data_IF_175409894281
#
_entry.id   IF_175409894281
#
_cell.length_a   1.000
_cell.length_b   1.000
_cell.length_c   1.000
_cell.angle_alpha   90.00
_cell.angle_beta   90.00
_cell.angle_gamma   90.00
#
_symmetry.space_group_name_H-M   'P 1'
#
loop_
_entity.id
_entity.type
_entity.pdbx_description
1 polymer ?
#
# COMPACT_ATOMS: atom_id res chain seq x y z
N UNK A 1 60.59 -7.33 -2.13
CA UNK A 1 60.65 -6.42 -1.23
C UNK A 1 59.36 -5.22 -1.55
N UNK A 2 57.93 -5.44 -0.94
CA UNK A 2 57.22 -4.41 -1.12
C UNK A 2 57.57 -3.46 0.20
N UNK A 3 57.97 -2.24 -0.38
CA UNK A 3 57.77 -1.12 0.19
C UNK A 3 57.05 -0.45 1.08
N UNK A 4 57.14 -0.01 2.44
CA UNK A 4 55.75 0.10 3.51
C UNK A 4 55.18 1.29 2.79
N UNK A 5 53.69 1.55 2.49
CA UNK A 5 52.99 2.51 1.93
C UNK A 5 52.97 3.47 3.23
N UNK A 6 53.74 4.70 3.13
CA UNK A 6 53.35 5.68 4.15
C UNK A 6 52.11 7.01 3.69
N UNK A 7 51.64 7.26 4.78
CA UNK A 7 50.14 8.97 4.13
C UNK A 7 50.94 9.67 3.50
N UNK A 8 50.39 10.63 2.94
CA UNK A 8 50.60 11.50 2.26
C UNK A 8 51.13 12.85 2.92
N UNK A 9 51.17 12.49 4.89
CA UNK A 9 51.25 13.63 5.66
C UNK A 9 52.99 13.27 5.89
N UNK A 10 52.85 12.93 5.33
CA UNK A 10 54.88 11.94 5.49
C UNK A 10 55.05 12.50 4.25
N UNK A 11 56.72 12.84 3.69
CA UNK A 11 56.84 13.61 3.34
C UNK A 11 58.24 12.81 2.40
N UNK A 12 57.55 11.85 1.86
CA UNK A 12 58.21 10.77 1.39
C UNK A 12 57.77 10.27 -0.09
N UNK A 13 58.56 9.81 -1.01
CA UNK A 13 57.89 9.27 -1.90
C UNK A 13 57.46 10.68 -2.85
N UNK A 14 56.11 9.94 -3.31
CA UNK A 14 55.09 10.63 -4.60
C UNK A 14 54.34 11.59 -3.24
N UNK A 15 54.66 11.81 -2.04
CA UNK A 15 53.75 12.60 -1.24
C UNK A 15 52.79 13.93 -1.81
N UNK A 16 53.98 14.43 -2.97
CA UNK A 16 53.33 16.13 -3.65
C UNK A 16 52.04 15.85 -3.94
N UNK A 17 52.82 15.16 -4.97
CA UNK A 17 51.52 14.54 -6.23
C UNK A 17 50.38 13.59 -5.67
N UNK A 18 50.48 13.18 -4.22
CA UNK A 18 49.37 12.56 -3.79
C UNK A 18 48.79 13.61 -2.70
N UNK A 19 49.43 14.63 -2.51
CA UNK A 19 48.27 15.73 -1.60
C UNK A 19 47.82 16.34 -2.72
N UNK A 20 48.36 17.05 -3.87
CA UNK A 20 47.69 17.20 -5.26
C UNK A 20 46.42 16.64 -5.63
N UNK A 21 46.46 15.21 -5.49
CA UNK A 21 44.73 14.48 -6.05
C UNK A 21 44.00 14.74 -5.24
N UNK A 22 44.27 14.28 -3.25
CA UNK A 22 43.88 14.53 -2.43
C UNK A 22 43.06 16.09 -2.47
N UNK A 23 43.51 16.93 -2.20
CA UNK A 23 43.23 18.65 -2.65
C UNK A 23 42.12 18.53 -3.74
N UNK A 24 42.35 17.89 -5.10
CA UNK A 24 41.74 18.09 -6.39
C UNK A 24 40.21 16.99 -6.20
N UNK A 25 40.25 16.01 -5.42
CA UNK A 25 39.11 14.95 -4.95
C UNK A 25 38.08 15.84 -3.90
N UNK A 26 38.70 16.51 -2.86
CA UNK A 26 38.20 17.37 -2.18
C UNK A 26 37.72 18.51 -2.71
N UNK A 27 38.19 19.37 -3.87
CA UNK A 27 37.14 20.43 -4.34
C UNK A 27 36.84 20.08 -5.11
N UNK A 28 36.60 19.34 -5.98
CA UNK A 28 35.61 18.36 -6.90
C UNK A 28 34.46 17.87 -5.44
N UNK A 29 34.42 17.72 -5.19
CA UNK A 29 33.40 17.15 -4.10
C UNK A 29 32.83 18.03 -3.47
N UNK A 30 33.66 19.67 -2.63
CA UNK A 30 32.80 20.35 -2.28
C UNK A 30 32.36 21.31 -3.77
N UNK A 31 32.26 21.36 -4.98
CA UNK A 31 31.77 22.01 -5.80
C UNK A 31 30.72 21.58 -6.47
N UNK A 32 30.41 19.63 -6.33
CA UNK A 32 29.56 19.10 -6.22
C UNK A 32 28.82 19.11 -5.50
N UNK A 33 28.87 19.61 -4.31
CA UNK A 33 28.13 19.31 -3.07
C UNK A 33 27.34 20.29 -2.73
N UNK A 34 27.80 21.74 -3.38
CA UNK A 34 27.44 23.27 -3.58
C UNK A 34 26.82 23.35 -4.44
N UNK A 35 26.69 22.60 -5.74
CA UNK A 35 25.70 22.67 -6.83
C UNK A 35 24.74 21.41 -6.66
N UNK A 36 24.83 20.87 -5.18
CA UNK A 36 23.82 19.44 -5.11
C UNK A 36 23.93 18.61 -5.92
N UNK A 37 24.30 18.41 -6.93
CA UNK A 37 25.08 17.27 -7.50
C UNK A 37 25.51 15.73 -6.90
N UNK A 38 25.98 15.82 -5.80
CA UNK A 38 26.27 14.27 -4.86
C UNK A 38 25.16 13.58 -4.91
N UNK A 39 25.62 12.08 -5.15
CA UNK A 39 24.66 10.97 -5.07
C UNK A 39 23.77 10.74 -3.90
N UNK A 40 24.56 11.40 -2.95
CA UNK A 40 23.69 10.99 -1.71
C UNK A 40 22.34 12.38 -1.50
N UNK A 41 22.95 13.76 -1.98
CA UNK A 41 21.77 14.74 -2.30
C UNK A 41 20.75 14.62 -3.00
N UNK A 42 21.06 13.93 -4.12
CA UNK A 42 20.23 13.80 -5.33
C UNK A 42 18.77 12.73 -4.76
N UNK A 43 19.42 12.01 -4.23
CA UNK A 43 18.66 10.73 -3.93
C UNK A 43 17.93 10.98 -2.27
N UNK A 44 18.33 11.67 -1.40
CA UNK A 44 17.64 12.28 -0.38
C UNK A 44 16.60 13.21 -0.73
N UNK A 45 16.78 14.04 -1.86
CA UNK A 45 15.62 15.33 -1.86
C UNK A 45 14.85 14.21 -2.77
N UNK A 46 14.93 13.38 -3.79
CA UNK A 46 14.10 12.47 -4.75
C UNK A 46 12.80 11.58 -3.52
N UNK A 47 13.87 11.42 -2.73
CA UNK A 47 12.98 10.17 -1.82
C UNK A 47 12.08 10.81 -0.99
N UNK A 48 12.97 12.27 -0.14
CA UNK A 48 11.75 13.31 0.08
C UNK A 48 10.61 13.63 -0.40
N UNK A 49 10.46 14.16 -1.53
CA UNK A 49 9.73 14.00 -2.66
C UNK A 49 8.63 13.68 -2.48
N UNK A 50 8.87 12.20 -2.72
CA UNK A 50 7.94 10.94 -2.81
C UNK A 50 7.53 10.25 -1.41
N UNK A 51 7.47 10.87 -0.38
CA UNK A 51 7.45 10.46 0.59
C UNK A 51 6.06 11.81 1.58
N UNK A 52 6.53 12.91 0.56
CA UNK A 52 5.40 14.39 0.75
C UNK A 52 4.13 13.87 0.76
N UNK A 53 3.47 14.22 1.88
CA UNK A 53 1.93 14.20 1.71
C UNK A 53 1.30 14.28 0.84
N UNK A 54 0.24 13.38 0.78
CA UNK A 54 -0.95 13.33 -0.50
C UNK A 54 -2.49 13.76 0.30
N UNK A 55 -3.22 14.67 -0.35
CA UNK A 55 -4.90 14.37 0.00
C UNK A 55 -5.64 13.55 -0.68
N UNK A 56 -5.88 12.46 -0.13
CA UNK A 56 -7.12 11.45 -0.54
C UNK A 56 -8.15 12.37 -1.13
N UNK A 57 -8.94 11.88 -2.07
CA UNK A 57 -10.03 11.68 -1.94
C UNK A 57 -11.26 11.07 -1.06
N UNK A 58 -12.04 12.52 -0.39
CA UNK A 58 -12.96 12.35 0.46
C UNK A 58 -14.54 11.82 -0.37
N UNK A 59 -14.85 11.16 -0.17
CA UNK A 59 -16.10 10.29 -0.42
C UNK A 59 -17.26 11.14 0.13
N UNK A 60 -18.27 11.25 -0.67
CA UNK A 60 -19.35 11.73 -0.44
C UNK A 60 -20.52 11.56 0.04
N UNK A 61 -20.90 10.25 -1.02
CA UNK A 61 -22.11 9.28 -0.48
C UNK A 61 -21.39 8.01 -0.21
N UNK A 62 -20.22 7.56 0.19
CA UNK A 62 -19.80 5.94 1.00
C UNK A 62 -18.86 5.20 -0.20
N UNK A 63 -18.96 5.96 -1.59
CA UNK A 63 -18.51 4.95 -2.86
C UNK A 63 -16.79 5.13 -2.97
N UNK A 64 -16.74 4.79 -3.82
CA UNK A 64 -15.45 4.85 -4.60
C UNK A 64 -15.71 4.85 -6.36
N UNK A 65 -14.92 6.36 -6.68
CA UNK A 65 -15.34 6.67 -7.87
C UNK A 65 -13.91 7.29 -8.42
N UNK A 66 -14.52 7.34 -10.29
CA UNK A 66 -13.58 7.07 -10.71
C UNK A 66 -12.40 8.39 -10.94
N UNK A 67 -11.81 8.38 -10.96
CA UNK A 67 -10.63 10.16 -10.57
C UNK A 67 -10.39 10.06 -9.05
N UNK A 68 -10.78 9.03 -8.03
CA UNK A 68 -10.54 9.55 -6.92
C UNK A 68 -8.81 8.87 -6.46
N UNK A 69 -8.45 9.90 -6.16
CA UNK A 69 -7.09 9.41 -5.40
C UNK A 69 -7.22 8.69 -3.81
N UNK A 70 -6.58 7.36 -4.01
CA UNK A 70 -6.87 6.82 -2.89
C UNK A 70 -5.57 5.61 -2.38
N UNK A 71 -5.67 5.38 -1.26
CA UNK A 71 -4.56 3.60 -0.60
C UNK A 71 -5.37 2.59 -0.87
N UNK A 72 -4.36 1.98 -0.96
CA UNK A 72 -4.58 0.24 -1.16
C UNK A 72 -3.88 -0.13 -0.09
N UNK A 73 -4.47 -0.72 0.86
CA UNK A 73 -4.26 -1.38 2.71
C UNK A 73 -4.56 -2.98 2.63
N UNK A 74 -3.72 -3.79 2.85
CA UNK A 74 -3.96 -4.58 3.13
C UNK A 74 -4.05 -4.73 4.64
N UNK A 75 -5.23 -5.19 5.12
CA UNK A 75 -5.56 -5.28 6.78
C UNK A 75 -4.94 -5.73 7.36
N UNK A 76 -4.43 -6.86 6.82
CA UNK A 76 -3.81 -8.27 8.01
C UNK A 76 -4.56 -8.84 8.84
N UNK A 77 -4.69 -9.49 9.83
CA UNK A 77 -5.61 -10.43 10.57
C UNK A 77 -5.65 -9.94 11.76
N UNK A 78 -5.75 -8.38 12.30
CA UNK A 78 -5.69 -7.71 13.17
C UNK A 78 -7.22 -7.72 13.05
N UNK A 79 -8.23 -8.89 13.86
CA UNK A 79 -9.37 -8.90 13.66
C UNK A 79 -9.76 -9.33 15.59
N UNK A 80 -10.04 -8.32 16.34
CA UNK A 80 -10.18 -8.32 17.87
C UNK A 80 -11.03 -9.58 18.58
N UNK A 81 -11.25 -10.40 17.29
CA UNK A 81 -11.86 -12.16 17.73
C UNK A 81 -11.10 -12.92 17.44
N UNK A 82 -9.83 -12.40 16.57
CA UNK A 82 -9.07 -13.63 16.20
C UNK A 82 -7.72 -14.18 16.77
N UNK A 83 -8.02 -14.51 18.34
CA UNK A 83 -6.96 -14.87 19.43
C UNK A 83 -6.18 -15.91 18.63
N UNK A 84 -6.46 -17.03 18.15
CA UNK A 84 -6.50 -18.03 17.57
C UNK A 84 -5.50 -18.01 15.95
N UNK A 85 -5.52 -16.96 15.27
CA UNK A 85 -4.84 -16.91 14.05
C UNK A 85 -3.43 -16.41 14.03
N UNK A 86 -2.39 -17.39 14.18
CA UNK A 86 -0.88 -17.20 14.28
C UNK A 86 -0.33 -17.22 12.35
N UNK A 87 0.78 -16.25 11.75
CA UNK A 87 1.46 -15.32 12.65
C UNK A 87 -0.20 -13.85 12.48
N UNK A 88 0.54 -13.30 13.57
CA UNK A 88 -0.31 -11.93 13.14
C UNK A 88 0.48 -11.61 12.09
N UNK A 89 -0.36 -10.67 11.33
CA UNK A 89 -0.20 -9.78 10.02
C UNK A 89 -0.54 -8.11 10.29
N UNK A 90 0.06 -7.24 10.29
CA UNK A 90 -0.16 -6.01 10.19
C UNK A 90 -0.20 -5.45 9.13
N UNK A 91 -1.57 -4.36 9.25
CA UNK A 91 -1.81 -4.08 7.75
C UNK A 91 -0.95 -2.90 7.34
N UNK A 92 -0.60 -3.02 5.92
CA UNK A 92 0.61 -2.73 4.97
C UNK A 92 -0.47 -1.61 3.67
N UNK A 93 0.18 -0.56 3.27
CA UNK A 93 0.06 -0.08 2.20
C UNK A 93 0.77 -1.19 0.67
N UNK A 94 0.31 -0.61 -0.17
CA UNK A 94 0.83 -0.62 -1.68
C UNK A 94 1.86 0.40 -1.66
N UNK A 95 2.82 0.19 -1.96
CA UNK A 95 3.59 1.37 -2.55
C UNK A 95 4.75 0.70 -3.74
N UNK A 96 5.46 1.85 -4.15
CA UNK A 96 6.12 1.97 -5.36
C UNK A 96 7.38 1.78 -4.75
N UNK A 97 8.18 1.18 -5.38
CA UNK A 97 9.53 0.74 -4.98
C UNK A 97 10.77 1.28 -6.32
N UNK A 98 10.73 2.40 -6.22
CA UNK A 98 11.86 3.02 -6.70
C UNK A 98 13.67 2.71 -6.32
N UNK A 99 13.85 2.14 -8.08
CA UNK A 99 15.57 2.21 -7.88
C UNK A 99 16.17 3.25 -7.75
N UNK A 100 17.22 2.84 -6.30
CA UNK A 100 18.20 3.89 -6.53
C UNK A 100 19.09 4.21 -7.57
N UNK A 101 19.27 3.53 -8.41
CA UNK A 101 20.31 4.22 -9.42
C UNK A 101 19.44 4.96 -10.41
N UNK A 102 18.11 5.00 -10.16
CA UNK A 102 17.16 6.06 -10.86
C UNK A 102 17.20 7.55 -10.58
N UNK A 103 17.47 7.72 -9.09
CA UNK A 103 17.72 9.09 -8.38
C UNK A 103 18.62 9.85 -9.27
N UNK A 104 19.86 9.49 -10.07
CA UNK A 104 21.15 10.14 -10.87
C UNK A 104 20.31 10.67 -11.90
N UNK A 105 19.39 9.89 -12.74
CA UNK A 105 19.09 10.58 -14.00
C UNK A 105 17.60 10.62 -14.43
N UNK A 106 16.88 10.57 -13.41
CA UNK A 106 15.25 11.16 -13.53
C UNK A 106 14.62 11.92 -12.58
N UNK A 107 14.30 12.52 -13.49
CA UNK A 107 12.96 13.87 -12.48
C UNK A 107 11.67 12.95 -12.05
N UNK A 108 11.41 11.87 -12.43
CA UNK A 108 10.23 11.15 -12.48
C UNK A 108 10.14 9.66 -12.34
N UNK A 109 9.44 9.30 -11.62
CA UNK A 109 9.35 7.68 -12.11
C UNK A 109 9.20 6.79 -12.91
N UNK A 110 10.22 5.99 -13.67
CA UNK A 110 10.78 5.40 -14.93
C UNK A 110 9.92 4.31 -14.48
N UNK A 111 9.14 4.20 -15.85
CA UNK A 111 8.77 2.65 -16.25
C UNK A 111 10.04 1.61 -16.61
N UNK A 112 9.83 0.26 -16.29
CA UNK A 112 8.79 -0.27 -15.27
C UNK A 112 9.27 0.31 -13.94
N UNK A 113 8.31 0.12 -12.98
CA UNK A 113 8.85 0.35 -11.71
C UNK A 113 8.03 -0.79 -11.01
N UNK A 114 8.85 -1.20 -10.10
CA UNK A 114 8.18 -2.72 -9.14
C UNK A 114 7.79 -2.10 -7.74
N UNK A 115 6.95 -3.12 -7.12
CA UNK A 115 6.07 -2.32 -6.02
C UNK A 115 6.97 -3.47 -5.03
N UNK A 116 5.85 -2.82 -3.74
CA UNK A 116 6.60 -3.10 -2.32
C UNK A 116 5.10 -2.78 -1.65
N UNK A 117 5.33 -3.95 -0.47
CA UNK A 117 3.96 -3.56 0.80
C UNK A 117 4.58 -2.62 1.97
N UNK A 118 4.66 -1.88 2.45
CA UNK A 118 5.14 -0.79 3.19
C UNK A 118 4.04 -0.97 4.54
N UNK A 119 4.68 -0.82 6.32
CA UNK A 119 4.21 -0.56 6.86
C UNK A 119 3.64 0.53 7.32
N UNK A 120 3.88 1.78 6.44
CA UNK A 120 3.81 3.11 6.60
C UNK A 120 2.08 3.02 6.14
N UNK A 121 1.30 3.90 6.67
CA UNK A 121 -0.20 3.76 6.36
C UNK A 121 -0.81 5.31 6.00
N UNK A 122 0.11 6.55 5.89
CA UNK A 122 -0.10 7.63 5.76
C UNK A 122 0.04 7.73 4.70
N UNK A 123 -0.60 8.26 3.37
CA UNK A 123 -0.55 8.86 2.05
C UNK A 123 0.36 9.60 2.04
N UNK A 124 1.22 8.93 0.96
CA UNK A 124 2.23 10.02 0.46
C UNK A 124 2.00 9.79 -1.24
N UNK A 125 2.87 10.41 -2.02
CA UNK A 125 3.10 10.20 -3.43
C UNK A 125 3.38 8.50 -3.83
N UNK A 126 4.06 8.27 -2.93
CA UNK A 126 4.62 7.09 -3.37
C UNK A 126 3.71 5.93 -3.06
N UNK A 127 2.48 5.83 -2.33
CA UNK A 127 1.68 5.56 -2.40
C UNK A 127 -0.36 5.67 -2.48
N UNK A 128 -0.12 6.08 -2.98
CA UNK A 128 -1.31 6.67 -3.33
C UNK A 128 -1.66 6.69 -5.29
N UNK A 129 -3.00 5.61 -5.63
CA UNK A 129 -3.24 5.53 -6.41
C UNK A 129 -4.58 6.58 -7.20
N UNK A 130 -4.27 7.06 -8.03
CA UNK A 130 -5.85 6.94 -8.81
C UNK A 130 -6.32 6.32 -9.83
N UNK A 131 -7.86 5.98 -9.06
CA UNK A 131 -8.56 5.03 -9.62
C UNK A 131 -9.27 5.54 -11.44
N UNK A 132 -8.81 4.37 -12.71
CA UNK A 132 -8.83 5.19 -13.77
C UNK A 132 -9.74 4.42 -14.65
N UNK A 133 -10.59 4.95 -15.05
CA UNK A 133 -11.58 4.25 -16.00
C UNK A 133 -11.15 4.14 -17.43
N UNK A 134 -11.31 2.70 -17.64
CA UNK A 134 -10.69 2.08 -19.04
C UNK A 134 -12.11 1.31 -19.99
N UNK A 135 -13.22 1.52 -19.90
CA UNK A 135 -14.27 1.27 -20.29
C UNK A 135 -15.06 2.92 -20.68
N UNK A 136 -14.84 3.89 -20.37
CA UNK A 136 -15.12 5.29 -21.09
C UNK A 136 -16.15 5.83 -19.92
N UNK A 137 -16.24 5.24 -18.67
CA UNK A 137 -16.75 5.68 -17.99
C UNK A 137 -16.05 7.17 -17.51
N UNK A 138 -17.06 8.37 -16.77
CA UNK A 138 -16.75 9.98 -16.33
C UNK A 138 -16.08 10.16 -15.54
N UNK A 139 -15.25 10.37 -15.13
CA UNK A 139 -14.39 10.83 -13.74
C UNK A 139 -15.86 11.51 -12.63
N UNK A 140 -15.81 10.86 -11.69
CA UNK A 140 -16.72 11.41 -10.66
C UNK A 140 -18.03 10.24 -10.93
N UNK A 141 -17.90 9.08 -11.70
CA UNK A 141 -18.99 7.85 -11.69
C UNK A 141 -18.66 6.59 -10.84
N UNK A 142 -19.29 6.43 -9.95
CA UNK A 142 -19.19 5.15 -9.31
C UNK A 142 -18.80 4.17 -9.52
N UNK A 143 -17.18 3.29 -9.30
CA UNK A 143 -17.06 2.24 -9.80
C UNK A 143 -17.59 1.26 -9.34
N UNK A 144 -18.07 0.21 -9.68
CA UNK A 144 -18.93 -0.68 -9.87
C UNK A 144 -18.32 -2.16 -9.40
N UNK A 145 -18.79 -3.41 -8.84
CA UNK A 145 -18.25 -4.47 -8.80
C UNK A 145 -18.49 -5.10 -9.73
N UNK A 146 -17.10 -6.02 -10.27
CA UNK A 146 -17.19 -6.73 -11.72
C UNK A 146 -16.57 -5.50 -12.87
N UNK A 147 -16.74 -4.22 -12.30
CA UNK A 147 -16.12 -3.31 -13.61
C UNK A 147 -14.92 -2.74 -13.97
N UNK A 148 -14.31 -3.33 -15.32
CA UNK A 148 -13.04 -3.16 -15.06
C UNK A 148 -12.35 -1.68 -15.12
N UNK A 149 -11.55 -1.89 -14.37
CA UNK A 149 -10.61 -0.41 -14.02
C UNK A 149 -9.08 -0.34 -14.54
N UNK A 150 -8.68 0.30 -13.89
CA UNK A 150 -6.99 0.71 -13.77
C UNK A 150 -6.52 1.65 -12.58
N UNK A 151 -5.19 1.23 -11.98
CA UNK A 151 -4.41 1.84 -11.13
C UNK A 151 -3.28 2.75 -11.72
N UNK A 152 -3.75 3.76 -11.43
CA UNK A 152 -2.22 4.81 -12.38
C UNK A 152 -1.71 5.32 -10.78
N UNK A 153 -0.47 5.69 -11.21
CA UNK A 153 0.15 6.74 -10.17
C UNK A 153 -0.40 7.96 -10.06
N UNK A 154 0.10 8.33 -9.30
CA UNK A 154 0.28 10.24 -9.26
C UNK A 154 0.97 10.91 -10.49
N UNK A 155 0.27 12.12 -11.06
CA UNK A 155 0.85 13.20 -11.83
C UNK A 155 2.24 13.62 -11.53
N UNK A 156 3.24 14.22 -12.38
CA UNK A 156 4.39 14.31 -11.81
C UNK A 156 5.52 13.77 -11.65
N UNK A 157 6.31 13.67 -10.17
CA UNK A 157 7.14 12.91 -10.11
C UNK A 157 7.46 11.25 -9.90
N UNK A 158 5.73 10.88 -9.74
CA UNK A 158 5.14 9.82 -9.64
C UNK A 158 5.37 9.09 -11.29
N UNK A 159 5.14 9.78 -12.00
CA UNK A 159 5.20 9.59 -13.47
C UNK A 159 3.99 8.67 -13.97
N UNK A 160 2.74 9.09 -13.42
CA UNK A 160 1.54 8.22 -14.13
C UNK A 160 1.64 6.99 -14.67
N UNK A 161 1.97 5.57 -13.47
CA UNK A 161 2.74 4.86 -14.32
C UNK A 161 1.13 4.00 -13.77
N UNK A 162 0.86 3.00 -14.57
CA UNK A 162 -0.43 2.07 -14.40
C UNK A 162 0.24 0.67 -13.94
N UNK A 163 -0.45 -0.47 -12.84
CA UNK A 163 -0.49 -1.29 -12.24
C UNK A 163 -0.84 -2.60 -13.34
N UNK A 164 0.13 -3.08 -13.11
CA UNK A 164 0.31 -4.00 -14.40
C UNK A 164 0.25 -5.73 -14.14
N UNK A 165 -0.16 -6.71 -14.36
CA UNK A 165 0.94 -8.30 -14.18
C UNK A 165 0.39 -8.93 -15.41
N UNK A 166 1.08 -10.24 -15.33
CA UNK A 166 1.48 -10.83 -16.55
C UNK A 166 1.37 -12.76 -15.55
N UNK A 167 1.11 -13.15 -16.78
CA UNK A 167 1.19 -14.81 -16.64
C UNK A 167 2.45 -14.92 -15.93
N UNK A 168 2.39 -16.09 -15.01
CA UNK A 168 3.87 -16.37 -14.04
C UNK A 168 4.49 -17.19 -15.77
N UNK A 169 5.73 -16.40 -16.10
CA UNK A 169 6.99 -17.18 -16.90
C UNK A 169 8.00 -17.10 -16.33
N UNK A 170 8.80 -18.16 -16.91
CA UNK A 170 10.06 -18.63 -16.43
C UNK A 170 11.12 -17.50 -16.02
N UNK A 171 11.02 -16.36 -17.01
CA UNK A 171 12.00 -15.06 -17.01
C UNK A 171 11.15 -14.31 -15.89
N UNK A 172 9.78 -13.60 -15.94
CA UNK A 172 8.61 -12.84 -14.76
C UNK A 172 8.16 -13.59 -14.12
N UNK A 173 8.76 -13.47 -12.68
CA UNK A 173 8.35 -13.49 -11.71
C UNK A 173 8.60 -12.73 -10.67
N UNK A 174 7.94 -12.76 -9.30
CA UNK A 174 8.22 -12.27 -8.08
C UNK A 174 9.77 -12.54 -7.62
N UNK A 175 10.15 -11.67 -7.21
CA UNK A 175 11.75 -11.58 -6.48
C UNK A 175 11.99 -12.56 -5.46
N UNK A 176 11.34 -13.27 -4.54
CA UNK A 176 11.28 -13.86 -3.86
C UNK A 176 10.43 -14.71 -3.88
N UNK A 177 9.41 -14.78 -3.77
CA UNK A 177 7.99 -15.87 -3.83
C UNK A 177 8.39 -17.13 -5.17
N UNK A 178 8.51 -16.11 -5.64
CA UNK A 178 8.47 -16.85 -7.81
C UNK A 178 7.29 -17.24 -8.22
N UNK A 179 6.33 -16.13 -7.23
CA UNK A 179 4.90 -16.10 -7.75
C UNK A 179 4.46 -15.05 -8.89
N UNK A 180 2.95 -14.95 -9.68
CA UNK A 180 2.88 -14.03 -10.40
C UNK A 180 3.32 -12.50 -9.90
N UNK A 181 4.58 -11.79 -11.16
CA UNK A 181 5.06 -10.13 -10.79
C UNK A 181 3.62 -9.13 -11.06
N UNK A 182 3.94 -8.09 -9.95
CA UNK A 182 3.42 -6.85 -10.38
C UNK A 182 4.39 -5.96 -10.48
N UNK A 183 3.80 -5.17 -11.47
CA UNK A 183 4.46 -3.91 -11.63
C UNK A 183 3.72 -2.89 -12.32
N UNK A 184 4.65 -1.62 -12.35
CA UNK A 184 4.02 -0.17 -12.46
C UNK A 184 4.67 -0.12 -14.04
N UNK A 185 3.96 0.29 -15.16
CA UNK A 185 4.07 0.38 -16.77
C UNK A 185 3.40 1.72 -16.81
N UNK A 186 4.11 2.71 -18.17
CA UNK A 186 3.66 3.76 -18.56
C UNK A 186 2.57 3.37 -19.70
N UNK A 187 2.59 2.36 -20.21
CA UNK A 187 1.40 2.32 -20.89
C UNK A 187 0.12 1.80 -20.76
N UNK A 188 -1.04 2.19 -20.61
CA UNK A 188 -2.43 1.43 -20.22
C UNK A 188 -2.58 -0.05 -21.13
N UNK A 189 -2.75 -0.62 -20.48
CA UNK A 189 -2.87 -2.02 -21.39
C UNK A 189 -3.86 -3.27 -20.83
N UNK A 190 -4.38 -4.20 -21.84
CA UNK A 190 -5.38 -5.59 -20.92
C UNK A 190 -4.36 -5.78 -19.71
N UNK A 191 -2.86 -5.94 -19.21
CA UNK A 191 -2.23 -6.22 -18.37
C UNK A 191 -2.86 -5.44 -17.15
N UNK A 192 -3.01 -3.83 -17.49
CA UNK A 192 -3.39 -2.46 -16.20
C UNK A 192 -4.90 -3.12 -15.95
N UNK A 193 -5.74 -4.29 -16.19
CA UNK A 193 -7.06 -4.30 -16.11
C UNK A 193 -6.86 -5.14 -14.82
N UNK A 194 -8.23 -4.22 -14.04
CA UNK A 194 -8.15 -4.99 -13.00
C UNK A 194 -9.86 -4.56 -12.31
N UNK A 195 -10.45 -5.48 -11.70
CA UNK A 195 -11.56 -5.41 -10.89
C UNK A 195 -11.75 -5.50 -9.80
N UNK A 196 -12.95 -4.86 -8.98
CA UNK A 196 -13.15 -5.15 -7.61
C UNK A 196 -14.19 -6.46 -7.39
N UNK A 197 -13.75 -7.43 -6.92
CA UNK A 197 -15.08 -7.81 -6.01
C UNK A 197 -15.50 -8.15 -5.36
N UNK A 198 -16.39 -8.51 -4.69
CA UNK A 198 -17.07 -8.54 -3.16
C UNK A 198 -16.60 -9.74 -2.67
N UNK A 199 -16.17 -9.10 -1.09
CA UNK A 199 -15.08 -10.22 -0.50
C UNK A 199 -15.67 -11.73 -0.32
N UNK A 200 -16.88 -11.96 0.08
CA UNK A 200 -17.67 -12.81 0.06
C UNK A 200 -17.87 -13.93 -0.94
N UNK A 201 -17.67 -14.66 -1.31
CA UNK A 201 -17.65 -15.76 -2.47
C UNK A 201 -19.24 -15.66 -2.72
N UNK A 202 -20.19 -16.20 -1.49
CA UNK A 202 -21.27 -16.41 -1.87
C UNK A 202 -22.29 -15.41 -2.39
N UNK A 203 -21.98 -14.04 -1.52
CA UNK A 203 -22.32 -12.70 -2.66
C UNK A 203 -22.57 -11.95 -3.66
N UNK A 204 -21.24 -12.62 -4.25
CA UNK A 204 -20.71 -11.87 -5.53
C UNK A 204 -21.92 -11.66 -6.74
N UNK A 205 -22.65 -12.34 -6.72
CA UNK A 205 -23.64 -12.18 -8.08
C UNK A 205 -24.28 -11.77 -7.62
N UNK A 206 -24.94 -11.29 -6.67
CA UNK A 206 -25.84 -10.39 -5.75
C UNK A 206 -25.54 -8.70 -5.80
N UNK A 207 -24.14 -8.58 -5.21
CA UNK A 207 -23.84 -7.20 -5.67
C UNK A 207 -23.27 -7.37 -7.25
N UNK A 208 -23.10 -7.77 -7.97
CA UNK A 208 -22.17 -7.63 -9.21
C UNK A 208 -23.16 -6.44 -9.95
N UNK A 209 -21.95 -5.29 -10.29
CA UNK A 209 -22.97 -4.34 -11.27
C UNK A 209 -22.98 -2.94 -9.56
N UNK A 210 -22.82 -3.51 -8.88
CA UNK A 210 -23.75 -2.25 -7.22
C UNK A 210 -22.16 -1.47 -7.36
N UNK A 211 -22.54 -0.29 -6.70
CA UNK A 211 -21.21 0.87 -6.50
C UNK A 211 -20.40 -0.12 -5.15
N UNK A 212 -18.62 0.18 -5.56
CA UNK A 212 -18.21 -0.38 -4.73
C UNK A 212 -17.90 0.51 -3.42
N UNK A 213 -18.22 0.59 -2.25
CA UNK A 213 -18.02 1.02 -0.80
C UNK A 213 -17.19 1.04 -0.58
N UNK A 214 -16.42 2.17 -0.41
CA UNK A 214 -15.17 3.26 0.42
C UNK A 214 -14.98 1.98 1.92
N UNK A 215 -13.50 1.90 2.08
CA UNK A 215 -13.08 1.75 3.71
C UNK A 215 -13.59 0.22 3.83
N UNK A 216 -14.35 -0.55 3.04
CA UNK A 216 -14.65 -1.74 3.68
C UNK A 216 -13.25 -2.78 3.05
N UNK A 217 -13.51 -4.16 3.16
CA UNK A 217 -12.59 -5.30 2.80
C UNK A 217 -13.37 -5.78 1.50
N UNK A 218 -12.71 -5.80 0.50
CA UNK A 218 -12.87 -6.42 -1.37
C UNK A 218 -11.67 -7.14 -1.45
N UNK A 219 -11.71 -7.65 -2.51
CA UNK A 219 -10.55 -8.39 -3.01
C UNK A 219 -11.17 -7.41 -4.72
N UNK A 220 -9.21 -7.25 -4.93
CA UNK A 220 -8.90 -6.61 -6.33
C UNK A 220 -8.07 -8.05 -7.42
N UNK A 221 -8.53 -8.13 -8.65
CA UNK A 221 -8.34 -9.26 -9.42
C UNK A 221 -8.38 -8.90 -10.33
N UNK A 222 -7.06 -9.27 -10.99
CA UNK A 222 -6.51 -9.16 -12.18
C UNK A 222 -7.16 -9.71 -13.76
N UNK A 223 -7.85 -9.10 -14.47
CA UNK A 223 -9.11 -9.29 -15.00
C UNK A 223 -8.50 -10.45 -15.97
N UNK A 224 -7.40 -10.44 -16.51
CA UNK A 224 -6.63 -11.58 -17.41
C UNK A 224 -6.84 -12.53 -16.96
N UNK A 225 -5.50 -12.32 -16.07
CA UNK A 225 -5.41 -13.62 -15.42
C UNK A 225 -6.11 -14.39 -14.26
N UNK A 226 -7.45 -13.67 -13.92
CA UNK A 226 -8.28 -13.81 -12.53
C UNK A 226 -7.83 -14.36 -11.12
N UNK A 227 -6.81 -13.28 -10.86
CA UNK A 227 -5.41 -13.86 -9.63
C UNK A 227 -6.16 -12.49 -9.17
N UNK A 228 -5.80 -12.77 -7.45
CA UNK A 228 -6.26 -11.44 -7.15
C UNK A 228 -4.79 -11.19 -6.24
N UNK A 229 -5.13 -9.89 -6.07
CA UNK A 229 -3.21 -8.82 -5.93
C UNK A 229 -3.33 -9.39 -4.20
N UNK A 230 -1.90 -9.54 -4.03
CA UNK A 230 -1.82 -10.30 -2.61
C UNK A 230 -0.44 -9.31 -2.11
N UNK A 231 -0.84 -9.22 -0.72
CA UNK A 231 0.36 -8.66 -0.08
C UNK A 231 1.41 -10.32 1.01
N UNK A 232 2.70 -9.97 0.63
CA UNK A 232 3.11 -11.15 1.49
C UNK A 232 3.70 -10.82 2.60
N UNK A 233 3.69 -10.56 3.60
CA UNK A 233 4.54 -10.15 5.15
C UNK A 233 5.45 -11.26 5.21
N UNK A 234 5.30 -12.39 4.80
CA UNK A 234 6.58 -13.72 4.92
C UNK A 234 7.75 -12.87 3.97
N UNK A 235 8.03 -12.65 2.99
CA UNK A 235 8.56 -12.25 1.96
C UNK A 235 9.07 -10.73 2.17
N UNK A 236 10.13 -10.43 3.38
CA UNK A 236 10.24 -9.32 3.35
C UNK A 236 11.88 -8.48 3.32
N UNK A 237 12.39 -7.46 2.20
CA UNK A 237 12.99 -7.32 1.89
C UNK A 237 13.76 -5.58 2.10
N UNK A 238 14.76 -5.06 2.04
CA UNK A 238 15.57 -3.87 2.19
C UNK A 238 15.17 -3.02 0.99
N UNK A 239 15.16 -1.64 1.19
CA UNK A 239 14.39 -0.68 0.15
C UNK A 239 14.95 0.30 0.60
N UNK A 240 14.94 1.67 0.03
CA UNK A 240 15.40 2.83 0.27
C UNK A 240 14.24 3.37 1.55
N UNK A 241 13.36 2.67 1.65
CA UNK A 241 12.56 3.34 1.82
C UNK A 241 12.23 2.56 3.90
N UNK A 242 12.83 2.02 3.62
CA UNK A 242 12.68 0.33 4.96
C UNK A 242 12.63 -0.71 4.57
N UNK A 243 11.98 -1.64 6.01
CA UNK A 243 11.99 -2.97 5.98
C UNK A 243 10.65 -3.55 4.87
N UNK A 244 10.01 -3.11 3.57
CA UNK A 244 8.96 -3.57 2.47
C UNK A 244 9.13 -5.30 2.40
N UNK A 245 7.30 -5.34 1.74
CA UNK A 245 7.12 -7.00 2.05
C UNK A 245 6.88 -6.94 0.46
N UNK A 246 6.86 -7.85 0.01
CA UNK A 246 6.66 -8.63 -1.35
C UNK A 246 5.02 -8.18 -1.72
N UNK A 247 4.92 -7.99 -2.60
CA UNK A 247 3.68 -8.08 -3.39
C UNK A 247 3.16 -8.60 -4.69
N UNK A 248 2.14 -9.53 -4.65
CA UNK A 248 2.05 -10.50 -5.89
C UNK A 248 0.50 -10.28 -6.50
N UNK A 249 0.51 -10.90 -7.96
CA UNK A 249 -0.87 -11.75 -8.22
C UNK A 249 -1.25 -13.13 -7.70
N UNK A 250 -1.54 -13.50 -7.04
CA UNK A 250 -2.07 -15.15 -6.81
C UNK A 250 -3.38 -15.21 -5.96
N UNK A 251 -3.99 -15.81 -6.16
CA UNK A 251 -5.30 -16.53 -5.07
C UNK A 251 -5.05 -17.05 -3.84
N UNK A 252 -4.82 -16.83 -2.97
CA UNK A 252 -4.51 -17.69 -1.57
C UNK A 252 -6.24 -18.15 -1.34
N UNK A 253 -6.28 -19.36 -1.01
CA UNK A 253 -7.37 -20.30 -0.49
C UNK A 253 -6.50 -20.65 0.97
N UNK A 254 -8.55 -20.77 1.47
CA UNK A 254 -8.54 -20.91 2.79
C UNK A 254 -9.05 -22.74 2.78
N UNK A 255 -9.52 -23.55 3.45
CA UNK A 255 -9.64 -25.27 3.96
C UNK A 255 -11.08 -25.00 2.90
N UNK A 256 -12.03 -24.08 2.92
CA UNK A 256 -13.33 -23.40 2.40
C UNK A 256 -13.44 -23.11 0.41
N UNK A 257 -12.36 -22.55 0.45
CA UNK A 257 -12.20 -22.10 -1.05
C UNK A 257 -12.15 -20.53 -1.01
N UNK A 258 -12.21 -19.96 0.34
CA UNK A 258 -12.50 -18.83 0.64
C UNK A 258 -10.91 -18.11 -0.04
N UNK A 259 -11.24 -16.43 -0.33
CA UNK A 259 -9.69 -16.33 -0.48
C UNK A 259 -9.63 -15.62 1.27
N UNK A 260 -7.84 -16.21 1.54
CA UNK A 260 -7.24 -15.61 2.60
C UNK A 260 -7.32 -14.05 2.82
N UNK A 261 -6.68 -13.94 4.17
CA UNK A 261 -6.10 -12.55 4.56
C UNK A 261 -5.30 -11.95 3.43
N UNK A 262 -4.59 -12.60 3.18
CA UNK A 262 -3.35 -12.00 1.93
C UNK A 262 -3.80 -11.40 0.62
N UNK A 263 -5.31 -11.88 0.67
CA UNK A 263 -5.77 -10.95 -0.80
C UNK A 263 -6.83 -10.04 -0.64
N UNK A 264 -7.13 -9.57 0.87
CA UNK A 264 -7.82 -8.74 1.42
C UNK A 264 -7.42 -7.27 1.48
N UNK A 265 -8.09 -6.28 0.57
CA UNK A 265 -7.66 -5.08 0.41
C UNK A 265 -8.93 -4.20 0.90
N UNK A 266 -9.01 -2.97 1.41
CA UNK A 266 -9.12 -1.59 1.79
C UNK A 266 -9.10 -0.63 1.00
N UNK A 267 -9.33 -0.02 -0.14
CA UNK A 267 -9.73 1.02 -0.85
C UNK A 267 -9.76 2.09 0.00
N UNK A 268 -8.84 2.68 0.60
CA UNK A 268 -9.31 3.68 1.35
C UNK A 268 -9.25 5.11 0.78
N UNK A 269 -9.87 6.00 1.23
CA UNK A 269 -10.43 7.35 1.05
C UNK A 269 -10.30 7.87 2.09
N UNK A 270 -9.96 9.71 2.20
CA UNK A 270 -9.50 10.84 3.08
C UNK A 270 -10.99 10.88 3.66
N UNK A 271 -10.34 11.27 5.22
CA UNK A 271 -11.32 11.47 6.13
C UNK A 271 -11.90 13.02 6.13
N UNK A 272 -12.71 13.63 6.12
CA UNK A 272 -13.08 14.47 5.42
C UNK A 272 -12.75 15.72 6.76
N UNK A 273 -12.83 15.27 7.94
CA UNK A 273 -12.34 16.10 8.78
C UNK A 273 -10.67 16.29 9.43
N UNK A 274 -9.97 15.74 8.99
CA UNK A 274 -8.41 15.72 9.29
C UNK A 274 -7.93 15.68 7.96
N UNK A 275 -6.65 16.78 7.76
CA UNK A 275 -6.30 16.87 6.91
C UNK A 275 -4.64 15.62 6.48
N UNK A 276 -4.82 15.27 5.99
CA UNK A 276 -3.96 14.11 5.11
C UNK A 276 -4.57 12.73 5.80
N UNK A 277 -5.48 12.99 6.87
CA UNK A 277 -6.27 11.76 7.73
C UNK A 277 -7.01 10.64 6.94
N UNK A 278 -6.66 9.72 7.18
CA UNK A 278 -7.70 8.22 6.34
C UNK A 278 -8.54 7.64 6.92
N UNK A 279 -10.01 7.51 6.44
CA UNK A 279 -11.16 6.81 7.23
C UNK A 279 -10.47 5.33 7.80
N UNK A 280 -9.27 4.57 7.63
CA UNK A 280 -8.46 3.77 8.01
C UNK A 280 -8.25 3.37 9.39
N UNK A 281 -7.99 4.78 10.02
CA UNK A 281 -7.90 4.79 11.36
C UNK A 281 -8.84 5.39 12.13
N UNK A 282 -9.67 5.84 11.61
CA UNK A 282 -11.07 6.05 12.63
C UNK A 282 -11.55 5.37 13.00
N UNK A 283 -11.55 5.51 14.51
CA UNK A 283 -12.29 4.65 15.32
C UNK A 283 -14.02 4.48 15.28
N UNK A 284 -14.74 3.12 14.78
CA UNK A 284 -15.41 2.67 14.70
C UNK A 284 -16.57 4.00 15.57
N UNK A 285 -17.57 4.13 14.40
CA UNK A 285 -18.84 5.25 14.79
C UNK A 285 -19.08 4.38 16.57
N UNK A 286 -19.16 5.32 16.99
CA UNK A 286 -20.10 4.99 18.76
C UNK A 286 -21.42 4.88 18.43
N UNK A 287 -22.00 3.92 18.32
CA UNK A 287 -23.39 3.61 18.11
C UNK A 287 -23.83 3.85 19.61
N UNK A 288 -24.53 4.97 19.68
CA UNK A 288 -25.33 4.92 21.45
C UNK A 288 -26.60 4.46 20.97
N UNK A 289 -26.38 2.68 21.21
CA UNK A 289 -27.51 2.34 21.76
C UNK A 289 -27.52 2.56 22.81
N UNK A 290 -28.42 4.00 23.43
CA UNK A 290 -29.31 3.74 24.40
C UNK A 290 -30.36 2.87 24.30
N UNK A 291 -30.08 1.61 25.18
CA UNK A 291 -31.07 0.38 25.50
C UNK A 291 -31.75 1.05 26.82
N UNK A 292 -33.01 1.30 26.73
CA UNK A 292 -34.59 1.85 27.51
C UNK A 292 -34.09 0.23 28.36
N UNK A 293 -33.50 1.27 29.83
CA UNK A 293 -33.66 0.06 31.05
C UNK A 293 -34.72 -0.63 31.45
N UNK A 294 -35.48 -1.47 31.38
CA UNK A 294 -36.86 -2.32 31.87
C UNK A 294 -36.83 -2.12 33.38
N UNK A 295 -37.54 -1.44 33.79
CA UNK A 295 -37.54 -1.11 35.44
C UNK A 295 -38.37 -2.03 35.41
N UNK A 296 -38.34 -3.42 35.71
CA UNK A 296 -39.13 -4.26 36.24
C UNK A 296 -39.87 -3.91 38.03
N UNK A 297 -40.81 -3.62 37.83
CA UNK A 297 -41.64 -3.44 39.02
C UNK A 297 -42.55 -4.97 39.73
N UNK A 298 -41.00 -4.91 40.75
CA UNK A 298 -41.59 -6.63 41.48
C UNK A 298 -42.75 -5.73 42.41
N UNK A 299 -44.09 -6.75 41.73
CA UNK A 299 -45.05 -6.76 42.86
C UNK A 299 -45.25 -8.22 43.45
N UNK A 300 -45.16 -8.89 44.37
CA UNK A 300 -45.49 -9.84 44.48
C UNK A 300 -46.43 -9.99 46.07
N UNK A 301 -47.81 -10.18 46.19
CA UNK A 301 -48.50 -10.20 47.55
C UNK A 301 -47.67 -11.30 48.35
N UNK A 302 -47.90 -10.80 49.74
CA UNK A 302 -48.08 -12.12 51.11
C UNK A 302 -48.81 -12.70 51.10
N UNK A 303 -49.12 -13.92 51.05
CA UNK A 303 -50.00 -15.11 51.25
C UNK A 303 -49.71 -15.31 53.30
N UNK A 304 -51.02 -14.95 53.85
CA UNK A 304 -50.98 -14.99 55.36
C UNK A 304 -50.53 -16.35 55.53
N UNK A 305 -50.04 -15.99 56.75
CA UNK A 305 -49.83 -17.02 58.12
C UNK A 305 -50.69 -18.07 58.73
N UNK A 306 -50.71 -19.60 57.97
CA UNK A 306 -51.53 -20.30 59.55
C UNK A 306 -50.35 -21.82 60.20
N UNK A 307 -49.78 -21.35 61.37
CA UNK A 307 -49.46 -22.61 61.83
C UNK A 307 -50.75 -23.73 62.22
N UNK A 308 -50.51 -24.93 62.89
CA UNK A 308 -50.78 -26.10 62.75
C UNK A 308 -51.46 -26.73 64.42
N UNK A 309 -52.48 -27.08 63.97
CA UNK A 309 -53.20 -27.79 65.85
C UNK A 309 -54.43 -28.86 65.22
N UNK A 310 -53.79 -30.30 65.18
CA UNK A 310 -54.66 -31.29 65.51
C UNK A 310 -55.09 -32.11 64.08
#
# INVERSE_FOLDING_TARGET
MGEGTYSSSVLLHNWFEDLALDQDVIKDFIAKKERGELTIQKMGSYKEILLDKTELAKSRDGYVHFGDEVLLINPGTVDKYAANVHPIRRPMSLTMNVDQSRFLTSTKVDSPCELSASLELSPTIRNTFVITSIDGSCVGDPLRYGQSFALRTLEGVAGQLYLTSDIKLFLKFAKKSRLQLVNLLDELSFLSCWQVLYLDPQMRLEYDGYPVQANIKVLINHTRTNQALAALQKYSFWTAFGREHEITTNTFYDSHRAEEDLNHWVIVTGDPGVPHGTLFQAPPPICDNEHPTNKHHGASPDLSTQQPTC
#
